data_IF_824943271286
#
_entry.id   IF_824943271286
#
_cell.length_a   1.000
_cell.length_b   1.000
_cell.length_c   1.000
_cell.angle_alpha   90.00
_cell.angle_beta   90.00
_cell.angle_gamma   90.00
#
_symmetry.space_group_name_H-M   'P 1'
#
loop_
_entity.id
_entity.type
_entity.pdbx_description
1 polymer ?
#
# COMPACT_ATOMS: atom_id res chain seq x y z
N UNK A 1 -8.76 2.39 3.45
CA UNK A 1 -9.50 1.60 2.78
C UNK A 1 -10.45 0.58 4.03
N UNK A 2 -11.38 0.62 3.44
CA UNK A 2 -12.61 0.13 4.34
C UNK A 2 -13.05 -1.06 3.75
N UNK A 3 -13.86 -1.93 4.08
CA UNK A 3 -14.40 -3.58 3.92
C UNK A 3 -15.26 -2.77 2.40
N UNK A 4 -15.75 -3.42 1.55
CA UNK A 4 -16.04 -3.92 0.03
C UNK A 4 -15.03 -2.75 -0.67
N UNK A 5 -14.42 -2.33 -0.22
CA UNK A 5 -13.31 -1.57 -1.19
C UNK A 5 -11.99 -2.42 -1.91
N UNK A 6 -12.10 -1.96 -3.39
CA UNK A 6 -10.81 -2.00 -3.95
C UNK A 6 -9.68 -1.41 -4.09
N UNK A 7 -8.28 -2.13 -4.06
CA UNK A 7 -7.74 -1.74 -4.70
C UNK A 7 -7.14 -2.51 -6.19
N UNK A 8 -7.11 -1.45 -7.29
CA UNK A 8 -6.96 -1.70 -8.22
C UNK A 8 -5.89 -0.83 -8.52
N UNK A 9 -4.32 -1.73 -9.49
CA UNK A 9 -3.14 -1.46 -10.18
C UNK A 9 -3.11 -1.57 -11.67
N UNK A 10 -3.67 -0.53 -12.10
CA UNK A 10 -3.65 -0.76 -13.15
C UNK A 10 -5.05 -1.19 -14.30
N UNK A 11 -5.24 -2.15 -14.64
CA UNK A 11 -5.96 -3.08 -15.20
C UNK A 11 -5.99 -4.90 -14.98
N UNK A 12 -4.84 -4.76 -14.44
CA UNK A 12 -4.08 -6.00 -14.39
C UNK A 12 -3.33 -7.04 -12.54
N UNK A 13 -4.11 -5.77 -11.56
CA UNK A 13 -4.12 -6.60 -10.04
C UNK A 13 -5.45 -5.65 -9.78
N UNK A 14 -6.26 -6.35 -8.92
CA UNK A 14 -6.44 -5.94 -7.59
C UNK A 14 -6.58 -6.34 -6.46
N UNK A 15 -7.01 -6.17 -5.44
CA UNK A 15 -7.39 -6.56 -4.28
C UNK A 15 -8.24 -5.87 -3.20
N UNK A 16 -9.05 -6.58 -2.93
CA UNK A 16 -10.80 -6.52 -2.46
C UNK A 16 -10.55 -6.66 -0.52
N UNK A 17 -10.81 -5.87 -0.12
CA UNK A 17 -10.71 -5.74 1.28
C UNK A 17 -12.26 -6.81 1.67
N UNK A 18 -12.46 -8.20 2.02
CA UNK A 18 -13.41 -8.35 2.45
C UNK A 18 -13.93 -8.25 3.81
N UNK A 19 -13.26 -8.76 5.12
CA UNK A 19 -12.87 -8.20 6.22
C UNK A 19 -12.01 -7.81 7.35
N UNK A 20 -12.17 -7.09 7.99
CA UNK A 20 -11.52 -6.00 8.61
C UNK A 20 -11.58 -6.48 10.39
N UNK A 21 -10.89 -6.46 11.07
CA UNK A 21 -11.24 -6.70 12.09
C UNK A 21 -11.72 -5.07 13.21
N UNK A 22 -12.93 -5.87 13.38
CA UNK A 22 -13.81 -5.07 14.10
C UNK A 22 -13.90 -4.48 15.37
N UNK A 23 -12.97 -5.52 16.51
CA UNK A 23 -13.12 -5.13 17.70
C UNK A 23 -11.44 -4.37 18.20
N UNK A 24 -11.42 -3.33 18.47
CA UNK A 24 -10.08 -2.38 19.24
C UNK A 24 -9.79 -3.67 20.46
N UNK A 25 -8.92 -3.77 20.51
CA UNK A 25 -8.33 -4.98 21.79
C UNK A 25 -6.80 -3.54 23.11
N UNK A 26 -7.33 -2.71 22.15
CA UNK A 26 -6.29 -1.58 22.30
C UNK A 26 -7.31 -0.28 23.39
N UNK A 27 -6.40 0.19 24.54
CA UNK A 27 -7.46 1.56 25.05
C UNK A 27 -6.68 2.73 23.96
N UNK A 28 -6.17 2.96 23.07
CA UNK A 28 -5.61 3.63 22.25
C UNK A 28 -6.32 3.64 20.77
N UNK A 29 -7.12 3.00 20.21
CA UNK A 29 -8.16 2.07 19.16
C UNK A 29 -9.75 3.03 19.75
N UNK A 30 -9.67 3.97 19.16
CA UNK A 30 -11.31 4.82 19.08
C UNK A 30 -12.20 3.54 18.46
N UNK A 31 -13.35 3.33 19.23
CA UNK A 31 -13.82 2.16 18.89
C UNK A 31 -14.73 2.43 17.88
N UNK A 32 -15.38 3.56 17.58
CA UNK A 32 -16.27 3.82 16.82
C UNK A 32 -15.35 4.66 15.59
N UNK A 33 -14.40 4.68 15.57
CA UNK A 33 -14.12 4.88 14.22
C UNK A 33 -14.32 3.22 13.36
N UNK A 34 -14.79 3.52 11.79
CA UNK A 34 -15.12 2.55 11.02
C UNK A 34 -14.09 1.83 11.05
N UNK A 35 -13.58 0.71 11.23
CA UNK A 35 -12.98 -0.62 10.63
C UNK A 35 -12.17 0.50 9.14
N UNK A 36 -10.85 -0.05 9.28
CA UNK A 36 -9.79 0.58 7.90
C UNK A 36 -8.34 0.01 8.04
N UNK A 37 -7.36 -0.25 6.81
CA UNK A 37 -6.88 -0.45 6.27
C UNK A 37 -6.00 0.46 5.82
N UNK A 38 -4.70 0.25 5.94
CA UNK A 38 -3.38 1.13 4.99
C UNK A 38 -3.03 -0.14 4.24
N UNK A 39 -2.94 0.25 2.86
CA UNK A 39 -2.29 -0.52 1.98
C UNK A 39 -0.85 0.58 1.02
N UNK A 40 0.35 0.21 1.49
CA UNK A 40 1.38 0.60 0.82
C UNK A 40 1.88 0.26 0.03
N UNK A 41 1.72 0.77 -1.48
CA UNK A 41 2.01 -0.08 -2.85
C UNK A 41 3.11 0.33 -3.06
N UNK A 42 4.13 -0.42 -3.14
CA UNK A 42 5.43 -0.62 -4.07
C UNK A 42 5.69 -1.12 -5.08
N UNK A 43 5.14 -0.78 -6.42
CA UNK A 43 4.75 -0.65 -7.68
C UNK A 43 5.72 0.62 -8.69
N UNK A 44 6.04 0.51 -9.93
CA UNK A 44 6.13 1.37 -10.94
C UNK A 44 5.28 2.61 -10.26
N UNK A 45 5.61 3.96 -10.65
CA UNK A 45 4.95 5.06 -10.85
C UNK A 45 4.07 5.25 -12.23
N UNK A 46 4.60 4.17 -12.82
CA UNK A 46 3.47 4.35 -14.35
C UNK A 46 2.48 3.64 -13.94
N UNK A 47 2.04 3.05 -13.24
CA UNK A 47 1.06 2.27 -12.79
C UNK A 47 -0.16 3.16 -12.42
N UNK A 48 -0.91 3.55 -12.65
CA UNK A 48 -2.23 4.18 -12.21
C UNK A 48 -2.48 3.39 -10.94
N UNK A 49 -3.08 3.46 -9.50
CA UNK A 49 -3.49 3.60 -8.49
C UNK A 49 -4.93 3.68 -8.66
N UNK A 50 -6.27 3.29 -8.50
CA UNK A 50 -7.64 3.25 -8.05
C UNK A 50 -7.87 2.58 -7.03
N UNK A 51 -8.73 3.59 -5.99
CA UNK A 51 -9.22 3.14 -5.30
C UNK A 51 -11.40 2.97 -5.53
N UNK A 52 -11.89 1.83 -5.18
CA UNK A 52 -13.24 2.05 -5.99
C UNK A 52 -14.39 0.94 -5.02
N UNK A 53 -15.38 1.08 -5.46
CA UNK A 53 -16.14 -0.16 -4.81
C UNK A 53 -16.21 -1.66 -5.05
N UNK A 54 -15.84 -2.36 -4.68
CA UNK A 54 -15.49 -3.68 -5.01
C UNK A 54 -16.82 -4.34 -5.96
N UNK A 55 -17.98 -3.62 -6.07
CA UNK A 55 -19.12 -3.74 -6.38
C UNK A 55 -19.35 -3.46 -7.88
N UNK A 56 -18.42 -2.05 -8.18
CA UNK A 56 -18.23 -1.21 -9.45
C UNK A 56 -16.58 -1.70 -10.33
N UNK A 57 -15.66 -2.58 -9.18
CA UNK A 57 -14.14 -2.71 -10.02
C UNK A 57 -14.52 -3.98 -10.89
N UNK A 58 -15.37 -4.55 -11.31
CA UNK A 58 -15.46 -5.68 -12.47
C UNK A 58 -15.80 -4.17 -14.09
N UNK A 59 -16.92 -3.58 -13.43
CA UNK A 59 -17.47 -3.02 -14.50
C UNK A 59 -16.50 -2.26 -15.28
N UNK A 60 -15.66 -1.47 -14.45
CA UNK A 60 -14.89 0.05 -14.16
C UNK A 60 -13.71 -1.17 -15.26
N UNK A 61 -13.23 -1.84 -15.03
CA UNK A 61 -11.94 -3.02 -15.31
C UNK A 61 -12.42 -2.84 -16.98
N UNK A 62 -13.65 -3.42 -17.16
CA UNK A 62 -14.11 -4.00 -18.36
C UNK A 62 -14.11 -3.07 -19.46
N UNK A 63 -15.11 -1.86 -18.54
CA UNK A 63 -15.30 -0.56 -19.42
C UNK A 63 -13.86 0.17 -20.26
N UNK A 64 -12.67 0.34 -19.02
CA UNK A 64 -11.54 0.70 -19.60
C UNK A 64 -10.20 0.33 -19.94
N UNK A 65 -10.33 -1.40 -20.26
CA UNK A 65 -9.52 -2.42 -21.03
C UNK A 65 -8.44 -1.68 -21.94
N UNK A 66 -7.40 -1.73 -21.88
CA UNK A 66 -7.18 -1.27 -23.48
C UNK A 66 -6.80 0.16 -23.26
N UNK A 67 -7.41 0.88 -22.28
CA UNK A 67 -7.71 2.32 -22.59
C UNK A 67 -6.59 3.13 -21.92
N UNK A 68 -5.93 4.62 -22.23
CA UNK A 68 -4.70 5.01 -21.50
C UNK A 68 -5.27 4.77 -20.05
N UNK A 69 -6.33 5.08 -19.77
CA UNK A 69 -6.77 5.31 -18.34
C UNK A 69 -6.12 4.14 -17.34
N UNK A 70 -6.25 3.05 -17.64
CA UNK A 70 -5.42 1.81 -16.78
C UNK A 70 -4.30 1.46 -17.13
N UNK A 71 -3.37 1.98 -18.68
CA UNK A 71 -1.86 2.08 -18.99
C UNK A 71 -2.00 0.59 -19.22
N UNK A 72 -2.37 -0.24 -17.88
CA UNK A 72 -2.00 -1.82 -18.83
C UNK A 72 -3.20 -3.03 -18.90
N UNK A 73 -3.46 -3.41 -19.30
CA UNK A 73 -2.53 -4.41 -20.34
C UNK A 73 -2.76 -3.33 -21.44
N UNK A 74 -1.42 -2.93 -22.26
CA UNK A 74 -1.66 -2.00 -23.35
C UNK A 74 -1.27 -2.95 -24.58
N UNK A 75 -1.28 -2.34 -26.15
CA UNK A 75 -1.10 -3.03 -27.37
C UNK A 75 -2.62 -2.87 -27.63
N UNK A 76 -2.91 -3.55 -28.90
CA UNK A 76 -4.17 -3.62 -30.09
C UNK A 76 -4.93 -4.07 -29.58
N UNK A 77 -6.43 -4.33 -30.50
CA UNK A 77 -7.15 -4.84 -29.87
C UNK A 77 -7.47 -6.35 -29.67
N UNK A 78 -6.12 -6.93 -31.13
CA UNK A 78 -5.75 -8.43 -30.74
C UNK A 78 -5.22 -9.20 -29.28
N UNK A 79 -4.07 -8.16 -29.08
CA UNK A 79 -3.53 -8.39 -27.59
C UNK A 79 -4.63 -8.13 -26.48
N UNK A 80 -5.48 -6.99 -26.63
CA UNK A 80 -6.43 -6.80 -25.49
C UNK A 80 -7.75 -7.83 -25.60
N UNK A 81 -8.17 -8.54 -26.40
CA UNK A 81 -9.09 -9.71 -26.81
C UNK A 81 -8.61 -10.77 -26.15
N UNK A 82 -7.21 -10.71 -26.47
CA UNK A 82 -6.47 -12.61 -25.84
C UNK A 82 -5.83 -12.05 -24.58
N UNK A 83 -6.17 -11.06 -23.60
CA UNK A 83 -5.57 -10.87 -22.39
C UNK A 83 -6.57 -11.58 -21.25
N UNK A 84 -5.89 -12.66 -20.70
CA UNK A 84 -6.74 -13.47 -19.82
C UNK A 84 -7.44 -13.02 -18.43
N UNK A 85 -8.38 -13.38 -18.13
CA UNK A 85 -9.51 -12.89 -17.25
C UNK A 85 -8.57 -12.93 -15.95
N UNK A 86 -8.78 -12.13 -14.67
CA UNK A 86 -8.39 -11.87 -13.23
C UNK A 86 -8.97 -13.22 -12.59
N UNK A 87 -7.98 -14.14 -11.85
CA UNK A 87 -8.19 -15.34 -11.28
C UNK A 87 -7.70 -14.69 -9.65
N UNK A 88 -8.27 -15.40 -8.77
CA UNK A 88 -8.40 -14.76 -7.19
C UNK A 88 -8.03 -15.71 -6.45
N UNK A 89 -7.22 -15.17 -5.81
CA UNK A 89 -6.45 -15.89 -4.11
C UNK A 89 -6.89 -15.14 -2.88
N UNK A 90 -7.37 -15.86 -1.94
CA UNK A 90 -7.63 -15.99 -0.68
C UNK A 90 -6.29 -15.71 0.16
N UNK A 91 -6.21 -14.43 0.42
CA UNK A 91 -5.37 -14.06 1.79
C UNK A 91 -5.50 -13.67 2.60
N UNK A 92 -5.54 -14.47 3.68
CA UNK A 92 -5.87 -14.04 5.57
C UNK A 92 -4.46 -13.44 5.82
N UNK A 93 -4.33 -12.31 6.96
CA UNK A 93 -3.46 -12.09 7.37
C UNK A 93 -3.53 -11.64 9.26
N UNK A 94 -2.77 -12.19 10.01
CA UNK A 94 -2.82 -11.74 11.61
C UNK A 94 -2.12 -10.42 11.55
N UNK A 95 -2.81 -9.30 12.28
CA UNK A 95 -2.36 -8.45 12.43
C UNK A 95 -1.61 -8.12 13.87
N UNK A 96 -0.27 -7.64 14.38
CA UNK A 96 -0.33 -7.00 15.79
C UNK A 96 -0.82 -5.92 16.10
N UNK A 97 -1.22 -5.05 15.59
CA UNK A 97 -1.64 -3.45 15.64
C UNK A 97 -1.30 -2.48 14.13
N UNK A 98 -1.96 -1.27 14.20
CA UNK A 98 -2.01 -0.44 13.41
C UNK A 98 -0.06 0.60 12.90
N UNK A 99 0.26 -0.10 13.84
CA UNK A 99 1.78 0.88 13.89
C UNK A 99 2.69 -0.65 12.95
N UNK A 100 2.59 -1.66 12.54
CA UNK A 100 3.08 -2.46 11.85
C UNK A 100 2.89 -3.09 10.95
N UNK A 101 2.92 -3.23 9.25
CA UNK A 101 2.46 -4.18 8.46
C UNK A 101 2.33 -5.48 8.84
N UNK A 102 1.43 -6.32 8.68
CA UNK A 102 1.06 -7.53 9.27
C UNK A 102 1.51 -8.32 8.10
N UNK A 103 1.54 -8.14 6.70
CA UNK A 103 2.32 -8.90 5.73
C UNK A 103 2.18 -8.53 4.56
N UNK A 104 2.70 -8.67 3.41
CA UNK A 104 3.04 -8.35 1.72
C UNK A 104 1.81 -9.23 0.95
N UNK A 105 0.88 -8.34 0.42
CA UNK A 105 0.51 -9.38 -0.93
C UNK A 105 1.53 -8.93 -2.01
N UNK A 106 2.16 -10.01 -2.55
CA UNK A 106 3.02 -9.83 -3.29
C UNK A 106 2.20 -9.89 -4.81
N UNK A 107 2.79 -9.24 -5.94
CA UNK A 107 1.89 -8.89 -7.33
C UNK A 107 2.75 -9.39 -8.46
N UNK A 108 3.09 -10.33 -8.10
CA UNK A 108 5.14 -10.35 -9.08
C UNK A 108 4.62 -10.38 -10.72
N UNK A 109 6.09 -9.49 -10.65
CA UNK A 109 6.44 -8.44 -11.69
C UNK A 109 5.52 -7.23 -11.95
N UNK A 110 4.61 -6.79 -10.81
CA UNK A 110 4.17 -5.46 -10.56
C UNK A 110 4.38 -4.88 -9.35
N UNK A 111 4.69 -5.85 -8.40
CA UNK A 111 5.29 -5.13 -7.48
C UNK A 111 4.68 -6.08 -5.60
N UNK A 112 4.85 -5.03 -4.74
CA UNK A 112 3.87 -5.59 -3.59
C UNK A 112 2.95 -4.90 -2.83
N UNK A 113 2.51 -5.46 -2.01
CA UNK A 113 1.28 -4.04 -1.40
C UNK A 113 1.19 -4.32 -0.17
N UNK A 114 1.92 -4.00 0.97
CA UNK A 114 2.07 -3.88 2.11
C UNK A 114 0.78 -3.55 3.21
N UNK A 115 0.07 -4.73 4.13
CA UNK A 115 -0.92 -4.19 4.59
C UNK A 115 -0.77 -4.34 5.98
N UNK A 116 -1.35 -2.81 6.66
CA UNK A 116 -1.26 -2.41 7.71
C UNK A 116 -2.45 -2.58 8.16
N UNK A 117 -3.39 -3.20 9.69
CA UNK A 117 -4.63 -3.04 10.26
C UNK A 117 -4.12 -2.92 11.95
N UNK A 118 -5.15 -2.69 12.26
CA UNK A 118 -5.46 -2.90 13.57
C UNK A 118 -5.57 -4.60 14.07
N UNK A 119 -5.47 -4.43 15.67
CA UNK A 119 -4.83 -6.13 15.52
C UNK A 119 -6.12 -6.81 15.31
N UNK A 120 -5.74 -7.84 14.64
CA UNK A 120 -6.46 -9.13 14.19
C UNK A 120 -6.16 -10.22 12.92
N UNK A 121 -7.39 -10.14 12.98
CA UNK A 121 -7.61 -10.99 11.25
C UNK A 121 -7.75 -9.98 10.25
N UNK A 122 -7.12 -10.05 9.11
CA UNK A 122 -7.77 -9.16 7.75
C UNK A 122 -7.74 -10.08 7.05
N UNK A 123 -9.06 -10.47 5.83
CA UNK A 123 -8.90 -11.10 5.08
C UNK A 123 -9.05 -10.52 3.81
N UNK A 124 -8.40 -10.32 2.41
CA UNK A 124 -8.46 -9.85 1.44
C UNK A 124 -8.41 -11.07 0.19
N UNK A 125 -8.96 -10.19 -0.82
CA UNK A 125 -8.92 -11.44 -2.02
C UNK A 125 -8.16 -10.64 -3.10
N UNK A 126 -7.12 -10.94 -3.22
CA UNK A 126 -6.41 -10.68 -4.24
C UNK A 126 -6.66 -11.65 -5.91
N UNK A 127 -6.06 -10.56 -7.09
CA UNK A 127 -6.46 -10.83 -8.71
C UNK A 127 -5.33 -10.68 -9.02
N UNK A 128 -5.17 -11.64 -10.24
CA UNK A 128 -3.72 -11.08 -10.92
C UNK A 128 -4.49 -12.04 -12.63
N UNK A 129 -3.77 -11.54 -13.59
CA UNK A 129 -4.33 -12.34 -14.59
C UNK A 129 -3.83 -14.06 -14.39
N UNK A 130 -4.99 -14.70 -14.80
CA UNK A 130 -5.30 -15.82 -14.38
C UNK A 130 -4.97 -16.45 -12.80
N UNK A 131 -4.49 -15.80 -11.90
CA UNK A 131 -3.86 -15.86 -10.44
C UNK A 131 -3.14 -15.76 -10.79
N UNK A 132 -2.26 -15.83 -11.51
CA UNK A 132 -0.65 -15.78 -11.51
C UNK A 132 0.65 -15.01 -10.68
N UNK A 133 0.99 -15.58 -9.93
CA UNK A 133 1.95 -14.83 -9.28
C UNK A 133 1.38 -13.90 -8.00
N UNK A 134 0.55 -14.41 -7.76
CA UNK A 134 -0.18 -14.18 -6.18
C UNK A 134 0.44 -14.70 -4.86
N UNK A 135 1.32 -14.07 -3.57
CA UNK A 135 1.91 -14.71 -2.59
C UNK A 135 1.15 -13.84 -1.72
N UNK A 136 1.35 -14.76 -0.48
CA UNK A 136 1.55 -13.83 0.91
C UNK A 136 2.90 -13.71 1.34
N UNK A 137 3.75 -12.83 1.36
CA UNK A 137 5.21 -13.14 2.36
C UNK A 137 4.36 -12.62 3.97
N UNK A 138 4.97 -13.24 5.01
CA UNK A 138 4.86 -12.92 6.08
C UNK A 138 5.96 -13.01 6.67
N UNK A 139 6.39 -12.66 7.63
CA UNK A 139 6.58 -10.82 7.95
C UNK A 139 6.65 -10.47 6.79
N UNK A 140 6.08 -8.96 6.85
CA UNK A 140 6.14 -8.01 5.90
C UNK A 140 7.68 -7.18 5.56
N UNK A 141 8.13 -7.04 4.12
CA UNK A 141 9.55 -6.92 4.46
C UNK A 141 9.63 -5.84 4.76
N UNK A 142 9.05 -4.95 4.55
CA UNK A 142 9.38 -3.33 5.11
C UNK A 142 8.04 -3.02 6.12
N UNK A 143 8.24 -3.63 7.37
CA UNK A 143 6.61 -3.62 8.16
C UNK A 143 6.57 -2.20 8.98
N UNK A 144 7.50 -0.93 8.97
CA UNK A 144 7.23 0.22 8.92
C UNK A 144 6.74 1.21 8.63
N UNK A 145 6.82 0.91 6.94
CA UNK A 145 5.90 1.66 5.77
C UNK A 145 5.23 2.00 5.95
N UNK A 146 4.34 1.82 6.27
CA UNK A 146 2.90 3.22 6.68
C UNK A 146 2.92 3.96 7.52
N UNK A 147 4.25 3.72 8.39
CA UNK A 147 4.89 5.25 9.12
C UNK A 147 5.09 6.48 8.64
N UNK A 148 6.23 5.74 7.28
CA UNK A 148 6.52 7.12 6.48
C UNK A 148 5.63 7.40 5.81
N UNK A 149 4.37 7.47 5.96
CA UNK A 149 3.31 8.35 4.52
C UNK A 149 3.26 9.57 5.65
N UNK A 150 3.06 10.72 4.85
CA UNK A 150 2.38 11.78 4.79
C UNK A 150 1.21 12.18 5.56
N UNK A 151 0.92 13.55 5.08
CA UNK A 151 -0.60 13.88 5.64
C UNK A 151 -1.68 13.33 4.40
N UNK A 152 -2.80 12.88 4.97
CA UNK A 152 -3.86 12.45 4.21
C UNK A 152 -3.81 13.88 2.87
N UNK A 153 -4.67 13.37 1.45
CA UNK A 153 -4.64 13.99 0.50
C UNK A 153 -6.30 14.11 0.67
N UNK A 154 -6.74 15.28 1.08
CA UNK A 154 -8.20 15.79 0.99
C UNK A 154 -9.27 15.34 -0.15
N UNK A 155 -10.39 14.65 0.49
CA UNK A 155 -10.94 14.09 -0.45
C UNK A 155 -10.68 12.83 -0.74
N UNK A 156 -9.65 12.44 -0.52
CA UNK A 156 -9.36 11.11 -1.19
C UNK A 156 -9.16 10.13 0.27
N UNK A 157 -8.95 8.76 -0.59
CA UNK A 157 -8.21 7.73 0.61
C UNK A 157 -6.49 7.88 0.09
N UNK A 158 -5.61 8.50 -0.18
CA UNK A 158 -4.51 8.51 -0.73
C UNK A 158 -3.90 9.21 0.34
N UNK A 159 -2.41 8.65 0.87
CA UNK A 159 -1.29 9.86 1.87
C UNK A 159 -0.46 10.62 0.70
N UNK A 160 -0.15 11.45 1.14
CA UNK A 160 1.44 12.36 0.50
C UNK A 160 2.76 11.29 0.41
N UNK A 161 3.82 10.87 -0.36
CA UNK A 161 4.86 10.44 -0.04
C UNK A 161 5.72 11.11 0.98
N UNK A 162 6.39 11.17 1.96
CA UNK A 162 7.11 12.09 2.45
C UNK A 162 8.74 11.51 1.46
N UNK A 163 9.17 12.22 0.87
CA UNK A 163 10.71 12.40 0.81
C UNK A 163 11.61 12.14 1.83
N UNK A 164 12.24 11.06 1.67
CA UNK A 164 12.97 10.66 2.80
C UNK A 164 13.91 11.56 2.97
N UNK A 165 14.05 12.06 4.20
CA UNK A 165 15.66 12.94 4.52
C UNK A 165 16.41 11.88 4.71
N UNK A 166 18.02 11.96 3.70
CA UNK A 166 18.92 11.20 3.94
C UNK A 166 19.89 11.96 4.76
N UNK A 167 20.41 11.41 5.73
CA UNK A 167 21.16 12.04 7.33
C UNK A 167 22.52 12.84 6.06
N UNK A 168 22.35 13.38 6.44
CA UNK A 168 23.69 14.28 6.22
C UNK A 168 24.98 13.65 6.70
N UNK A 169 25.64 12.79 5.89
CA UNK A 169 26.99 11.92 6.32
C UNK A 169 28.16 13.25 7.07
N UNK A 170 27.97 14.44 7.02
CA UNK A 170 28.49 15.41 7.38
C UNK A 170 27.59 16.21 8.47
N UNK A 171 26.71 16.18 9.02
CA UNK A 171 25.71 16.74 9.79
C UNK A 171 26.31 16.76 11.26
N UNK A 172 26.90 15.17 11.87
CA UNK A 172 27.75 14.82 12.41
C UNK A 172 28.73 15.54 13.09
N UNK A 173 29.55 15.61 11.78
CA UNK A 173 31.11 16.37 11.50
C UNK A 173 30.91 17.87 11.95
N UNK A 174 29.87 18.29 11.54
CA UNK A 174 29.23 19.82 11.56
C UNK A 174 29.21 20.00 12.66
N UNK A 175 28.35 19.06 13.31
CA UNK A 175 27.97 19.26 15.24
C UNK A 175 28.89 18.87 15.90
N UNK A 176 30.07 17.89 15.71
CA UNK A 176 31.19 18.25 16.70
C UNK A 176 32.05 19.37 16.31
N UNK A 177 32.52 19.70 14.91
CA UNK A 177 33.30 20.82 15.18
C UNK A 177 32.02 22.30 15.73
N UNK A 178 31.07 22.56 15.56
CA UNK A 178 30.12 23.53 16.31
C UNK A 178 30.55 23.08 18.16
N UNK A 179 30.56 21.96 18.36
CA UNK A 179 30.57 21.73 19.99
C UNK A 179 32.34 22.04 20.76
N UNK A 180 32.77 21.64 19.83
CA UNK A 180 34.58 22.18 20.03
C UNK A 180 35.06 23.84 20.04
N UNK A 181 34.44 24.43 18.61
CA UNK A 181 34.82 25.96 18.55
C UNK A 181 33.82 26.90 19.96
N UNK A 182 32.78 26.17 20.40
CA UNK A 182 31.77 27.03 20.73
C UNK A 182 32.58 26.81 22.37
N UNK A 183 33.46 25.78 23.20
CA UNK A 183 34.10 24.85 23.99
C UNK A 183 35.72 25.91 24.16
N UNK A 184 35.97 26.47 22.82
CA UNK A 184 37.13 27.26 22.83
C UNK A 184 37.08 29.05 23.11
N UNK A 185 35.93 29.12 22.35
CA UNK A 185 35.33 30.79 23.05
C UNK A 185 34.88 31.00 24.25
N UNK A 186 34.63 29.77 24.94
CA UNK A 186 33.94 29.93 26.44
C UNK A 186 35.35 30.08 27.74
N UNK A 187 36.64 30.16 27.27
CA UNK A 187 37.51 30.00 28.01
C UNK A 187 38.53 31.12 27.55
N UNK A 188 38.27 32.45 27.47
CA UNK A 188 38.57 33.62 27.42
C UNK A 188 37.90 34.74 27.44
#
# INVERSE_FOLDING_TARGET
MHSEESLLIAGVAQIDVISLPVKSTSEKDYPERRPSILMTVFASEQLPIFIRKTSESNAFREKYLGSSLLVVPAGNAERIARFPDLKSSEMVLESCGSWKGCGDVVLSSLGWVCVTSRRGEVRLQAYTPEGRGLFLRTPALLPYCAQLRGSRIGGTAAYKVKRPVLPDPDASRKQRKRKTSSKRRAKF
#
